data_IF_789250010397
#
_entry.id   IF_789250010397
#
_cell.length_a   1.000
_cell.length_b   1.000
_cell.length_c   1.000
_cell.angle_alpha   90.00
_cell.angle_beta   90.00
_cell.angle_gamma   90.00
#
_symmetry.space_group_name_H-M   'P 1'
#
loop_
_entity.id
_entity.type
_entity.pdbx_description
1 polymer ?
#
# COMPACT_ATOMS: atom_id res chain seq x y z
N UNK A 1 -16.74 -9.69 16.04
CA UNK A 1 -15.93 -9.54 16.27
C UNK A 1 -14.98 -9.71 15.46
N UNK A 2 -14.83 -11.31 14.62
CA UNK A 2 -13.85 -11.93 13.83
C UNK A 2 -13.50 -11.17 12.74
N UNK A 3 -15.11 -10.34 12.14
CA UNK A 3 -15.10 -9.42 10.69
C UNK A 3 -14.73 -8.29 11.52
N UNK A 4 -14.94 -7.15 12.21
CA UNK A 4 -14.01 -6.35 12.50
C UNK A 4 -12.46 -6.67 12.63
N UNK A 5 -11.57 -7.62 13.56
CA UNK A 5 -10.12 -7.97 13.41
C UNK A 5 -9.77 -7.93 11.85
N UNK A 6 -10.81 -8.72 11.52
CA UNK A 6 -10.27 -9.28 10.11
C UNK A 6 -10.02 -7.81 9.45
N UNK A 7 -10.73 -7.06 9.31
CA UNK A 7 -11.33 -5.44 8.52
C UNK A 7 -10.20 -4.53 8.82
N UNK A 8 -9.79 -4.94 10.20
CA UNK A 8 -9.27 -4.12 10.69
C UNK A 8 -7.67 -4.54 11.07
N UNK A 9 -7.21 -5.42 10.64
CA UNK A 9 -5.98 -5.93 9.97
C UNK A 9 -5.15 -5.34 8.51
N UNK A 10 -6.80 -6.06 8.19
CA UNK A 10 -6.64 -5.40 6.36
C UNK A 10 -6.61 -3.91 6.53
N UNK A 11 -6.53 -3.03 7.24
CA UNK A 11 -6.47 -1.76 6.79
C UNK A 11 -4.88 -1.44 7.69
N UNK A 12 -4.30 -1.98 9.06
CA UNK A 12 -3.24 -1.66 9.66
C UNK A 12 -2.39 -2.49 8.70
N UNK A 13 -2.42 -3.56 8.26
CA UNK A 13 -1.15 -3.64 7.72
C UNK A 13 -0.57 -2.97 6.60
N UNK A 14 -1.38 -2.29 5.42
CA UNK A 14 -0.54 -0.98 4.85
C UNK A 14 -0.07 -0.06 6.13
N UNK A 15 -0.92 0.32 6.43
CA UNK A 15 0.18 1.06 7.14
C UNK A 15 1.28 1.42 7.19
N UNK A 16 1.21 0.42 8.48
CA UNK A 16 2.77 -0.06 8.84
C UNK A 16 3.60 -0.30 7.65
N UNK A 17 3.35 -1.17 6.78
CA UNK A 17 4.32 -1.31 5.55
C UNK A 17 4.56 0.44 4.75
N UNK A 18 3.65 1.51 4.50
CA UNK A 18 4.13 2.29 3.87
C UNK A 18 4.89 3.11 4.87
N UNK A 19 4.58 2.76 6.55
CA UNK A 19 5.47 3.70 7.44
C UNK A 19 7.07 2.93 7.14
N UNK A 20 6.67 1.60 7.03
CA UNK A 20 8.47 1.08 6.63
C UNK A 20 9.30 1.48 5.76
N UNK A 21 8.04 1.36 4.28
CA UNK A 21 8.64 2.22 3.27
C UNK A 21 9.28 3.40 3.08
N UNK A 22 8.41 4.80 4.13
CA UNK A 22 8.91 5.72 4.14
C UNK A 22 10.26 5.78 5.08
N UNK A 23 10.04 5.43 6.15
CA UNK A 23 11.97 5.37 7.16
C UNK A 23 13.13 4.57 5.86
N UNK A 24 12.24 3.62 5.16
CA UNK A 24 13.42 3.01 4.28
C UNK A 24 13.85 4.14 2.84
N UNK A 25 13.36 4.86 2.68
CA UNK A 25 13.03 6.19 1.58
C UNK A 25 14.06 7.29 2.34
N UNK A 26 13.52 7.58 3.64
CA UNK A 26 14.30 8.68 4.17
C UNK A 26 15.60 8.48 4.81
N UNK A 27 16.10 6.81 4.57
CA UNK A 27 17.51 6.85 5.18
C UNK A 27 18.17 6.57 3.87
N UNK A 28 17.59 6.03 2.11
CA UNK A 28 18.21 5.73 0.86
C UNK A 28 18.22 6.97 0.53
N UNK A 29 17.16 8.27 0.20
CA UNK A 29 16.97 8.82 -0.25
C UNK A 29 17.27 10.68 0.23
N UNK A 30 17.17 10.66 1.75
CA UNK A 30 17.04 11.77 2.28
C UNK A 30 17.93 12.85 2.06
N UNK A 31 19.51 12.20 1.51
CA UNK A 31 20.22 12.96 0.89
C UNK A 31 20.68 13.36 0.13
N UNK A 32 19.99 12.71 -0.83
CA UNK A 32 20.04 13.13 -2.28
C UNK A 32 18.89 13.66 -3.02
N UNK A 33 17.52 13.65 -2.56
CA UNK A 33 16.01 14.36 -2.81
C UNK A 33 15.46 14.74 -1.40
N UNK A 34 15.23 16.04 -1.69
CA UNK A 34 14.23 16.98 -0.54
C UNK A 34 13.03 16.30 -0.24
N UNK A 35 12.36 15.78 -0.85
CA UNK A 35 10.83 14.85 -1.04
C UNK A 35 11.31 14.04 -0.05
N UNK A 36 12.35 13.32 0.17
CA UNK A 36 12.74 12.38 1.23
C UNK A 36 12.99 13.15 2.35
N UNK A 37 13.87 14.10 2.85
CA UNK A 37 14.43 14.64 3.21
C UNK A 37 13.75 14.62 4.96
N UNK A 38 12.42 14.50 4.90
CA UNK A 38 11.76 14.23 6.25
C UNK A 38 10.53 12.92 6.44
N UNK A 39 10.49 12.63 7.76
CA UNK A 39 10.04 11.07 7.46
C UNK A 39 8.33 11.57 6.62
N UNK A 40 8.01 12.91 7.37
CA UNK A 40 6.59 13.09 7.17
C UNK A 40 6.32 13.42 5.84
N UNK A 41 7.17 14.38 4.81
CA UNK A 41 7.41 14.23 3.19
C UNK A 41 7.03 12.97 2.38
N UNK A 42 8.75 11.83 2.96
CA UNK A 42 8.57 10.82 2.67
C UNK A 42 7.64 9.62 2.71
N UNK A 43 6.84 9.78 3.89
CA UNK A 43 5.65 9.02 4.13
C UNK A 43 4.17 9.83 3.08
N UNK A 44 4.02 11.03 2.69
CA UNK A 44 3.64 11.64 1.93
C UNK A 44 3.55 11.20 0.77
N UNK A 45 4.94 11.46 -0.26
CA UNK A 45 5.08 11.18 -1.37
C UNK A 45 5.16 9.53 -1.70
N UNK A 46 5.12 8.57 -0.45
CA UNK A 46 4.98 7.46 -0.82
C UNK A 46 3.63 7.18 -1.13
N UNK A 47 2.70 7.64 -0.21
CA UNK A 47 1.21 8.20 -0.73
C UNK A 47 0.81 8.82 -2.08
N UNK A 48 1.91 9.58 -2.66
CA UNK A 48 1.24 9.84 -3.84
C UNK A 48 1.73 9.03 -4.89
N UNK A 49 2.47 7.83 -4.50
CA UNK A 49 3.28 6.52 -5.27
C UNK A 49 1.54 6.41 -5.85
N UNK A 50 0.80 5.92 -5.10
CA UNK A 50 -0.82 5.31 -5.61
C UNK A 50 -1.36 6.36 -6.39
N UNK A 51 -0.79 7.45 -6.96
CA UNK A 51 -1.58 8.17 -7.63
C UNK A 51 -0.89 8.98 -8.79
N UNK A 52 0.34 8.82 -9.01
CA UNK A 52 1.32 9.12 -9.91
C UNK A 52 2.38 8.30 -9.91
N UNK A 53 2.90 7.11 -9.84
CA UNK A 53 3.89 6.29 -9.91
C UNK A 53 5.24 6.49 -10.38
N UNK A 54 4.61 6.47 -11.78
CA UNK A 54 5.64 7.42 -12.89
C UNK A 54 6.69 8.51 -12.17
N UNK A 55 5.84 9.10 -11.82
CA UNK A 55 6.76 10.61 -11.29
C UNK A 55 7.61 10.08 -10.37
N UNK A 56 7.22 9.28 -9.51
CA UNK A 56 8.71 9.02 -8.29
C UNK A 56 9.39 8.09 -9.40
N UNK A 57 8.87 7.10 -9.99
CA UNK A 57 9.81 6.11 -10.74
C UNK A 57 11.04 7.45 -11.17
N UNK A 58 10.62 8.24 -12.36
CA UNK A 58 11.86 8.99 -12.74
C UNK A 58 13.08 9.56 -11.99
N UNK A 59 12.24 10.30 -10.62
CA UNK A 59 12.97 10.92 -9.99
C UNK A 59 13.96 10.34 -9.27
N UNK A 60 13.45 8.31 -8.72
CA UNK A 60 13.87 8.09 -8.52
C UNK A 60 15.25 7.43 -9.08
N UNK A 61 14.90 7.27 -10.29
CA UNK A 61 15.93 6.46 -11.43
C UNK A 61 17.15 7.67 -11.12
N UNK A 62 16.62 9.28 -11.61
CA UNK A 62 17.76 9.90 -11.61
C UNK A 62 18.90 10.12 -10.54
N UNK A 63 18.29 10.20 -9.80
CA UNK A 63 18.96 10.59 -8.25
C UNK A 63 19.49 8.86 -8.22
N UNK A 64 19.41 7.42 -8.45
CA UNK A 64 19.95 6.37 -7.71
C UNK A 64 19.67 5.62 -8.77
N UNK A 65 20.10 4.93 -10.10
CA UNK A 65 19.86 4.22 -11.06
C UNK A 65 19.91 2.86 -10.52
N UNK A 66 20.33 2.77 -9.56
CA UNK A 66 20.23 0.93 -9.37
C UNK A 66 19.02 0.94 -8.25
N UNK A 67 19.26 1.13 -7.10
CA UNK A 67 18.37 1.49 -6.04
C UNK A 67 17.04 1.78 -6.01
N UNK A 68 16.72 3.10 -7.10
CA UNK A 68 15.37 4.07 -6.97
C UNK A 68 14.43 2.83 -7.73
N UNK A 69 14.62 1.79 -8.82
CA UNK A 69 13.65 1.04 -9.57
C UNK A 69 13.62 0.14 -8.30
N UNK A 70 14.79 -0.52 -7.60
CA UNK A 70 14.29 -1.83 -6.89
C UNK A 70 13.17 -1.33 -5.89
N UNK A 71 13.25 -0.09 -5.39
CA UNK A 71 12.52 0.41 -4.18
C UNK A 71 11.78 0.64 -4.43
N UNK A 72 11.16 1.33 -6.17
CA UNK A 72 9.86 1.44 -6.92
C UNK A 72 9.13 0.24 -7.06
N UNK A 73 10.04 -0.62 -7.35
CA UNK A 73 9.20 -2.34 -7.43
C UNK A 73 8.75 -2.96 -6.56
N UNK A 74 9.48 -2.93 -5.19
CA UNK A 74 9.22 -3.45 -4.38
C UNK A 74 7.58 -3.01 -3.64
N UNK A 75 8.07 -1.61 -3.45
CA UNK A 75 6.99 -0.67 -3.22
C UNK A 75 5.27 -1.42 -4.24
N UNK A 76 5.67 -1.16 -5.23
CA UNK A 76 4.45 -1.54 -6.50
C UNK A 76 4.13 -3.24 -5.94
N UNK A 77 4.96 -3.96 -5.48
CA UNK A 77 5.10 -5.52 -5.39
C UNK A 77 4.26 -5.74 -3.97
N UNK A 78 4.26 -4.93 -3.11
CA UNK A 78 3.69 -5.03 -1.60
C UNK A 78 2.04 -4.20 -1.60
N UNK A 79 2.19 -2.99 -2.45
CA UNK A 79 0.92 -2.82 -3.03
C UNK A 79 -0.26 -3.79 -3.78
N UNK A 80 0.36 -4.60 -4.45
CA UNK A 80 -0.38 -4.80 -5.19
C UNK A 80 -0.73 -6.49 -4.60
N UNK A 81 -0.15 -6.77 -3.91
CA UNK A 81 -0.70 -7.89 -2.84
C UNK A 81 -1.54 -7.41 -1.76
N UNK A 82 -1.62 -6.13 -1.46
CA UNK A 82 -2.67 -5.68 -0.59
C UNK A 82 -4.04 -5.37 -1.19
N UNK A 83 -3.75 -4.66 -2.26
CA UNK A 83 -4.96 -4.91 -3.49
C UNK A 83 -6.07 -5.87 -3.52
N UNK A 84 -4.59 -7.36 -4.04
CA UNK A 84 -5.55 -8.14 -4.49
C UNK A 84 -6.14 -8.73 -3.04
N UNK A 85 -5.05 -8.87 -2.27
CA UNK A 85 -5.86 -9.23 -0.44
C UNK A 85 -7.21 -8.54 -0.28
N UNK A 86 -7.17 -7.15 -0.45
CA UNK A 86 -8.57 -6.87 0.03
C UNK A 86 -9.64 -7.03 -0.84
N UNK A 87 -9.42 -7.20 -2.22
CA UNK A 87 -10.84 -7.51 -3.12
C UNK A 87 -10.65 -8.95 -2.80
N UNK A 88 -10.58 -10.05 -2.29
CA UNK A 88 -10.59 -10.69 -2.53
C UNK A 88 -11.29 -11.19 -0.98
N UNK A 89 -11.34 -10.15 -0.11
CA UNK A 89 -11.69 -9.97 1.15
C UNK A 89 -13.65 -9.25 1.02
N UNK A 90 -13.24 -8.29 0.50
CA UNK A 90 -14.65 -7.96 -0.25
C UNK A 90 -15.93 -8.70 -1.17
N UNK A 91 -15.06 -9.39 -1.74
CA UNK A 91 -15.61 -10.22 -2.85
C UNK A 91 -16.31 -11.02 -1.71
N UNK A 92 -15.45 -12.25 -1.07
CA UNK A 92 -15.86 -13.28 0.11
C UNK A 92 -17.32 -12.88 1.10
N UNK A 93 -16.85 -11.32 1.15
CA UNK A 93 -17.95 -10.39 2.29
C UNK A 93 -18.96 -10.46 1.23
N UNK A 94 -19.18 -10.02 0.45
CA UNK A 94 -20.30 -9.54 -0.89
C UNK A 94 -21.10 -10.96 -0.66
N UNK A 95 -20.38 -11.81 -0.98
CA UNK A 95 -20.96 -13.13 -1.11
C UNK A 95 -21.71 -13.50 -0.01
N UNK A 96 -21.57 -13.73 0.92
CA UNK A 96 -21.83 -14.11 2.04
C UNK A 96 -23.19 -13.47 2.70
N UNK A 97 -23.15 -12.35 2.40
CA UNK A 97 -24.31 -10.78 2.44
C UNK A 97 -25.43 -11.51 1.29
N UNK A 98 -24.87 -11.96 0.28
CA UNK A 98 -25.83 -11.93 -0.83
C UNK A 98 -26.27 -13.62 -0.80
N UNK A 99 -25.71 -14.92 -0.33
CA UNK A 99 -26.32 -16.09 0.62
C UNK A 99 -26.95 -16.24 1.39
N UNK A 100 -26.61 -15.58 2.59
CA UNK A 100 -27.01 -14.72 3.80
C UNK A 100 -28.61 -14.83 3.29
N UNK A 101 -29.01 -13.69 3.01
CA UNK A 101 -30.22 -13.09 2.45
C UNK A 101 -31.19 -13.80 1.54
N UNK A 102 -30.62 -14.86 0.73
CA UNK A 102 -31.18 -15.63 -0.09
C UNK A 102 -31.86 -16.78 0.89
N UNK A 103 -31.04 -17.35 1.75
CA UNK A 103 -31.28 -18.21 2.44
C UNK A 103 -32.48 -17.65 3.90
N UNK A 104 -32.50 -16.33 4.44
CA UNK A 104 -33.76 -15.39 4.75
C UNK A 104 -34.64 -15.85 4.11
N UNK A 105 -34.86 -16.01 2.97
CA UNK A 105 -36.21 -15.88 2.16
C UNK A 105 -36.74 -17.05 1.84
N UNK A 106 -35.66 -18.18 2.08
CA UNK A 106 -36.56 -19.53 1.71
C UNK A 106 -37.09 -20.58 2.71
N UNK A 107 -36.65 -19.59 4.21
CA UNK A 107 -37.19 -19.88 5.34
C UNK A 107 -38.52 -19.30 5.95
#
# INVERSE_FOLDING_TARGET
MRLLISVFMLFYMPLIVVMAFASLALILFGKTSETFSHLLTSYLTINQYFVKPRAIYNTLQESSPFIGPWFVFLLGLCINFFMLNFFIVFLNEAYSFVMNKVAVILN
#
